data_IF_268917899416
#
_entry.id   IF_268917899416
#
_cell.length_a   1.000
_cell.length_b   1.000
_cell.length_c   1.000
_cell.angle_alpha   90.00
_cell.angle_beta   90.00
_cell.angle_gamma   90.00
#
_symmetry.space_group_name_H-M   'P 1'
#
loop_
_entity.id
_entity.type
_entity.pdbx_description
1 polymer ?
#
# COMPACT_ATOMS: atom_id res chain seq x y z
N UNK A 1 12.04 53.99 52.16
CA UNK A 1 12.72 52.42 52.40
C UNK A 1 12.35 51.73 50.88
N UNK A 2 13.24 50.70 50.47
CA UNK A 2 12.54 49.62 49.03
C UNK A 2 11.84 48.49 50.12
N UNK A 3 10.46 48.27 49.33
CA UNK A 3 9.51 47.06 49.46
C UNK A 3 9.28 46.80 48.04
N UNK A 4 9.73 45.78 47.56
CA UNK A 4 9.99 44.95 46.28
C UNK A 4 8.30 43.93 45.91
N UNK A 5 8.15 43.13 45.35
CA UNK A 5 7.45 41.66 45.07
C UNK A 5 6.21 42.22 44.55
N UNK A 6 6.04 41.79 43.22
CA UNK A 6 6.71 40.27 42.56
C UNK A 6 5.85 39.97 41.68
N UNK A 7 6.59 39.79 40.41
CA UNK A 7 5.40 38.89 39.26
C UNK A 7 5.53 37.05 39.73
N UNK A 8 3.79 37.32 39.52
CA UNK A 8 3.88 35.58 39.42
C UNK A 8 3.29 35.35 38.07
N UNK A 9 3.39 35.40 37.58
CA UNK A 9 3.08 34.19 36.22
C UNK A 9 2.95 32.52 36.63
N UNK A 10 1.58 31.83 35.83
CA UNK A 10 1.29 30.63 35.90
C UNK A 10 0.21 30.43 35.37
N UNK A 11 0.19 30.12 34.35
CA UNK A 11 -0.95 29.94 33.25
C UNK A 11 -0.51 27.93 33.76
N UNK A 12 -1.95 27.51 33.85
CA UNK A 12 -2.71 26.09 34.16
C UNK A 12 -2.14 25.33 32.97
N UNK A 13 -0.89 24.66 32.86
CA UNK A 13 -1.11 24.27 31.98
C UNK A 13 -1.71 23.03 31.92
N UNK A 14 -2.80 22.80 31.24
CA UNK A 14 -3.42 21.20 30.80
C UNK A 14 -2.38 20.33 31.29
N UNK A 15 -3.06 19.15 31.81
CA UNK A 15 -2.00 17.76 32.03
C UNK A 15 -1.64 17.18 30.94
N UNK A 16 -0.46 16.82 30.25
CA UNK A 16 0.08 16.28 29.23
C UNK A 16 -0.49 14.98 29.09
N UNK A 17 -1.79 15.41 28.30
CA UNK A 17 -1.86 13.57 27.64
C UNK A 17 -0.68 12.76 26.86
N UNK A 18 -0.30 11.81 27.17
CA UNK A 18 0.85 11.02 26.18
C UNK A 18 -0.56 10.76 24.95
N UNK A 19 -0.08 11.53 23.24
CA UNK A 19 -0.72 10.81 22.32
C UNK A 19 0.26 9.90 21.85
N UNK A 20 -0.82 8.39 21.57
CA UNK A 20 -0.19 7.62 20.96
C UNK A 20 0.41 8.00 19.07
N UNK A 21 1.65 7.68 18.49
CA UNK A 21 1.95 8.18 17.27
C UNK A 21 1.22 6.59 16.66
N UNK A 22 0.22 7.36 15.06
CA UNK A 22 0.33 6.33 14.04
C UNK A 22 1.03 5.91 13.73
N UNK A 23 1.04 4.41 13.71
CA UNK A 23 1.71 3.54 12.83
C UNK A 23 1.77 3.44 11.50
N UNK A 24 3.00 3.39 10.68
CA UNK A 24 2.74 3.10 9.45
C UNK A 24 3.23 2.15 8.70
N UNK A 25 3.27 1.30 7.81
CA UNK A 25 3.32 0.10 7.75
C UNK A 25 3.25 0.23 5.96
N UNK A 26 4.22 -0.49 5.51
CA UNK A 26 3.61 -0.80 3.89
C UNK A 26 3.44 -1.60 3.65
N UNK A 27 2.43 -2.31 2.44
CA UNK A 27 2.23 -3.40 2.64
C UNK A 27 2.22 -3.60 0.79
N UNK A 28 2.97 -4.75 0.29
CA UNK A 28 3.68 -4.73 -1.00
C UNK A 28 1.99 -5.74 -1.17
N UNK A 29 1.09 -5.64 -2.18
CA UNK A 29 0.43 -6.11 -3.06
C UNK A 29 0.60 -6.20 -4.40
N UNK A 30 -0.01 -7.32 -4.79
CA UNK A 30 0.25 -7.76 -6.37
C UNK A 30 -0.77 -7.31 -7.35
N UNK A 31 -0.69 -7.73 -8.22
CA UNK A 31 -1.44 -6.61 -9.53
C UNK A 31 -2.93 -7.54 -9.17
N UNK A 32 -2.81 -9.06 -8.87
CA UNK A 32 -4.04 -10.38 -8.90
C UNK A 32 -4.69 -9.61 -7.51
N UNK A 33 -4.00 -9.32 -6.31
CA UNK A 33 -5.13 -9.21 -5.39
C UNK A 33 -5.91 -7.79 -5.52
N UNK A 34 -5.33 -6.69 -6.45
CA UNK A 34 -5.29 -5.27 -6.58
C UNK A 34 -6.74 -5.36 -7.55
N UNK A 35 -6.68 -6.53 -8.18
CA UNK A 35 -7.88 -7.09 -9.43
C UNK A 35 -8.98 -7.82 -9.00
N UNK A 36 -8.96 -8.49 -7.80
CA UNK A 36 -10.33 -9.23 -7.43
C UNK A 36 -10.38 -8.70 -6.31
N UNK A 37 -9.53 -7.97 -5.14
CA UNK A 37 -9.58 -7.56 -3.67
C UNK A 37 -9.50 -8.76 -3.13
N UNK A 38 -8.51 -8.91 -1.91
CA UNK A 38 -8.61 -9.47 -1.37
C UNK A 38 -8.14 -9.24 0.08
N UNK A 39 -8.67 -10.05 1.42
CA UNK A 39 -8.02 -9.79 2.43
C UNK A 39 -6.92 -10.46 2.81
N UNK A 40 -6.05 -9.23 3.46
CA UNK A 40 -4.31 -9.99 3.73
C UNK A 40 -4.08 -9.63 4.83
N UNK A 41 -4.08 -11.31 5.70
CA UNK A 41 -3.56 -11.37 7.05
C UNK A 41 -2.13 -10.70 7.37
N UNK A 42 -1.64 -9.67 8.06
CA UNK A 42 0.29 -9.12 8.27
C UNK A 42 -0.04 -9.27 9.41
N UNK A 43 1.36 -9.86 9.91
CA UNK A 43 1.56 -9.89 11.36
C UNK A 43 2.81 -8.34 11.50
N UNK A 44 1.80 -7.67 12.53
CA UNK A 44 2.48 -6.31 12.84
C UNK A 44 3.31 -6.09 14.06
N UNK A 45 4.39 -5.86 14.33
CA UNK A 45 5.53 -5.71 15.63
C UNK A 45 5.27 -4.60 16.24
N UNK A 46 4.61 -4.22 17.03
CA UNK A 46 4.55 -3.30 18.38
C UNK A 46 5.63 -3.42 19.21
N UNK A 47 5.86 -1.75 18.96
CA UNK A 47 7.04 -2.08 20.47
C UNK A 47 6.34 -2.22 21.54
N UNK A 48 7.30 -2.60 22.32
CA UNK A 48 6.94 -2.80 24.12
C UNK A 48 6.07 -1.47 24.26
N UNK A 49 5.31 -1.84 25.44
CA UNK A 49 4.73 -0.95 26.45
C UNK A 49 5.63 0.49 27.12
N UNK A 50 5.23 1.36 27.06
CA UNK A 50 6.82 2.58 27.52
C UNK A 50 5.15 2.99 28.71
N UNK A 51 6.28 2.97 29.70
CA UNK A 51 5.46 3.17 30.95
C UNK A 51 5.98 4.93 31.83
N UNK A 52 5.12 5.55 31.49
CA UNK A 52 5.33 7.36 31.89
C UNK A 52 4.68 7.02 33.52
N UNK A 53 5.25 7.72 33.94
CA UNK A 53 5.01 8.61 35.67
C UNK A 53 4.19 9.33 35.12
N UNK A 54 2.97 9.39 36.47
CA UNK A 54 2.46 10.65 36.69
C UNK A 54 2.59 12.25 36.56
N UNK A 55 3.96 12.24 36.83
CA UNK A 55 5.01 13.85 36.36
C UNK A 55 5.03 13.63 34.76
N UNK A 56 4.40 12.67 33.94
CA UNK A 56 5.29 12.76 32.52
C UNK A 56 6.62 12.27 32.15
N UNK A 57 7.49 12.30 33.07
CA UNK A 57 8.46 11.48 32.95
C UNK A 57 8.77 10.43 32.47
N UNK A 58 9.44 9.72 31.07
CA UNK A 58 9.44 7.94 31.10
C UNK A 58 10.10 7.87 31.93
N UNK A 59 9.78 6.50 33.03
CA UNK A 59 10.53 5.35 33.47
C UNK A 59 10.92 4.63 32.50
N UNK A 60 12.34 4.25 32.23
CA UNK A 60 12.59 2.89 32.03
C UNK A 60 12.52 2.10 32.34
N UNK A 61 11.09 1.49 32.48
CA UNK A 61 10.48 0.39 32.73
C UNK A 61 11.90 -1.02 32.59
N UNK A 62 12.19 -2.10 33.84
CA UNK A 62 12.77 -3.52 33.03
C UNK A 62 12.17 -3.52 32.05
N UNK A 63 10.91 -3.39 32.02
CA UNK A 63 10.23 -3.83 30.83
C UNK A 63 10.55 -3.47 28.98
N UNK A 64 11.15 -2.58 29.39
CA UNK A 64 11.54 -1.83 28.08
C UNK A 64 12.62 -2.21 27.52
N UNK A 65 12.60 -3.49 28.45
CA UNK A 65 13.44 -4.90 27.58
C UNK A 65 12.77 -6.09 26.73
N UNK A 66 11.24 -6.12 26.76
CA UNK A 66 10.61 -6.75 26.68
C UNK A 66 10.31 -7.14 25.00
N UNK A 67 10.44 -8.04 24.02
CA UNK A 67 10.94 -7.97 22.94
C UNK A 67 9.25 -7.52 22.58
N UNK A 68 9.41 -7.14 21.06
CA UNK A 68 8.34 -6.20 20.67
C UNK A 68 6.95 -7.82 20.42
N UNK A 69 5.90 -7.36 20.72
CA UNK A 69 4.65 -8.05 20.30
C UNK A 69 4.67 -8.23 19.39
N UNK A 70 4.23 -9.42 18.49
CA UNK A 70 4.12 -9.84 16.97
C UNK A 70 2.56 -9.86 17.01
N UNK A 71 1.33 -9.27 16.37
CA UNK A 71 0.16 -9.45 16.48
C UNK A 71 -0.12 -9.51 14.36
N UNK A 72 -1.09 -10.54 14.53
CA UNK A 72 -1.24 -10.44 13.23
C UNK A 72 -2.56 -10.29 13.19
N UNK A 73 -2.90 -9.08 12.02
CA UNK A 73 -3.97 -8.39 11.62
C UNK A 73 -4.34 -8.68 10.63
N UNK A 74 -5.98 -8.50 10.14
CA UNK A 74 -6.72 -8.49 8.41
C UNK A 74 -6.46 -7.42 7.99
N UNK A 75 -5.72 -6.89 6.81
CA UNK A 75 -5.89 -6.05 6.22
C UNK A 75 -6.72 -6.04 4.95
N UNK A 76 -8.04 -5.53 4.60
CA UNK A 76 -8.92 -5.70 3.60
C UNK A 76 -7.89 -4.61 2.33
N UNK A 77 -7.91 -5.32 0.99
CA UNK A 77 -7.01 -4.31 0.01
C UNK A 77 -8.45 -4.41 -0.76
N UNK A 78 -8.87 -2.90 -1.09
CA UNK A 78 -10.19 -2.85 -1.99
C UNK A 78 -9.22 -3.04 -3.31
N UNK A 79 -10.80 -4.26 -4.20
CA UNK A 79 -10.53 -4.18 -5.68
C UNK A 79 -10.19 -2.81 -6.19
N UNK A 80 -9.33 -2.69 -7.52
CA UNK A 80 -9.22 -1.48 -8.13
C UNK A 80 -8.44 -0.51 -7.10
N UNK A 81 -8.20 -0.25 -6.25
CA UNK A 81 -7.25 0.21 -5.26
C UNK A 81 -5.89 1.01 -5.80
N UNK A 82 -5.44 1.92 -5.97
CA UNK A 82 -4.13 2.53 -6.43
C UNK A 82 -3.30 2.10 -5.45
N UNK A 83 -1.87 2.45 -6.30
CA UNK A 83 -0.43 2.03 -5.60
C UNK A 83 -0.41 3.83 -4.66
N UNK A 84 -0.50 3.42 -3.52
CA UNK A 84 -0.34 4.73 -2.41
C UNK A 84 -1.39 4.76 -1.91
N UNK A 85 -2.56 4.11 -1.95
CA UNK A 85 -3.89 4.31 -0.78
C UNK A 85 -3.70 3.43 0.40
N UNK A 86 -4.31 4.30 1.07
CA UNK A 86 -3.89 3.97 2.88
C UNK A 86 -5.38 2.94 3.19
N UNK A 87 -5.12 2.11 4.05
CA UNK A 87 -6.09 1.27 4.32
C UNK A 87 -5.23 1.55 6.15
N UNK A 88 -6.73 2.06 6.91
CA UNK A 88 -6.48 2.43 8.68
C UNK A 88 -7.07 1.53 8.82
N UNK A 89 -6.70 1.14 10.16
CA UNK A 89 -7.17 -0.10 11.04
C UNK A 89 -7.18 1.23 12.80
N UNK A 90 -8.49 0.99 13.19
CA UNK A 90 -8.69 1.81 14.04
C UNK A 90 -8.41 0.91 15.49
N UNK A 91 -7.61 1.89 16.52
CA UNK A 91 -7.60 1.03 17.88
C UNK A 91 -6.46 0.28 17.56
N UNK A 92 -5.51 -0.57 16.43
CA UNK A 92 -4.90 -1.39 16.48
C UNK A 92 -3.17 -0.82 16.67
N UNK A 93 -3.28 0.47 17.09
CA UNK A 93 -1.96 0.84 17.27
C UNK A 93 -1.25 0.51 19.38
N UNK A 94 -0.37 0.67 19.32
CA UNK A 94 0.26 0.68 20.88
C UNK A 94 -0.59 1.01 22.26
N UNK A 95 -0.61 0.66 23.19
CA UNK A 95 -1.35 0.89 24.68
C UNK A 95 -0.32 1.29 25.37
N UNK A 96 -0.73 2.94 25.51
CA UNK A 96 0.10 3.71 26.51
C UNK A 96 -1.20 4.09 27.63
N UNK A 97 -0.99 3.65 28.57
CA UNK A 97 -1.98 3.35 29.94
C UNK A 97 -2.65 5.15 29.81
N UNK A 98 -3.70 5.35 30.18
CA UNK A 98 -4.44 6.49 30.24
C UNK A 98 -4.65 7.23 28.98
N UNK A 99 -4.43 6.50 27.45
CA UNK A 99 -4.62 7.13 26.43
C UNK A 99 -5.37 6.41 25.60
N UNK A 100 -5.87 6.27 24.53
CA UNK A 100 -6.54 5.80 23.67
C UNK A 100 -5.77 5.16 22.91
N UNK A 101 -5.24 4.14 22.11
CA UNK A 101 -4.70 3.00 21.10
C UNK A 101 -4.98 4.00 19.71
N UNK A 102 -3.65 4.33 19.17
CA UNK A 102 -3.83 5.21 18.18
C UNK A 102 -4.45 4.14 16.72
N UNK A 103 -4.44 4.64 15.62
CA UNK A 103 -4.73 4.26 14.11
C UNK A 103 -3.20 3.50 13.96
N UNK A 104 -3.80 2.43 12.84
CA UNK A 104 -2.18 1.71 12.30
C UNK A 104 -2.95 2.36 10.35
N UNK A 105 -1.80 2.74 9.79
CA UNK A 105 -2.13 2.41 8.48
C UNK A 105 -1.37 2.20 7.61
N UNK A 106 -1.76 1.27 7.10
CA UNK A 106 -1.01 0.46 5.87
C UNK A 106 -1.51 1.51 4.52
N UNK A 107 -0.15 1.02 3.86
CA UNK A 107 -0.11 2.11 2.79
C UNK A 107 0.31 1.31 1.78
N UNK A 108 -0.62 0.98 0.42
CA UNK A 108 -0.60 -0.46 -0.34
C UNK A 108 0.51 -0.10 -1.43
N UNK A 109 1.56 -0.51 -1.53
CA UNK A 109 2.38 -0.52 -2.49
C UNK A 109 2.25 -1.59 -3.64
N UNK A 110 2.23 -1.22 -4.57
CA UNK A 110 1.85 -2.26 -6.04
C UNK A 110 3.20 -2.49 -6.32
N UNK A 111 3.15 -4.08 -6.24
CA UNK A 111 4.58 -5.08 -6.59
C UNK A 111 4.60 -4.96 -8.16
N UNK A 112 5.36 -4.91 -9.02
CA UNK A 112 5.77 -4.93 -10.60
C UNK A 112 5.46 -6.36 -10.97
N UNK A 113 4.77 -6.78 -11.79
CA UNK A 113 4.51 -7.99 -12.57
C UNK A 113 5.18 -7.81 -13.41
N UNK A 114 5.60 -9.10 -13.81
CA UNK A 114 5.83 -9.43 -15.18
C UNK A 114 5.49 -9.49 -16.23
N UNK A 115 4.19 -9.61 -16.24
CA UNK A 115 4.25 -9.61 -17.95
C UNK A 115 2.72 -8.08 -18.18
N UNK A 116 2.27 -7.49 -16.82
CA UNK A 116 1.23 -6.19 -17.22
C UNK A 116 2.18 -4.96 -16.21
N UNK A 117 1.78 -4.17 -16.49
CA UNK A 117 1.96 -2.59 -16.54
C UNK A 117 0.60 -1.77 -16.29
N UNK A 118 0.35 -1.71 -14.95
CA UNK A 118 -0.92 -1.21 -14.82
C UNK A 118 -0.72 0.55 -15.05
N UNK A 119 -1.53 1.19 -15.44
CA UNK A 119 -1.66 2.60 -16.45
C UNK A 119 -3.15 3.15 -15.54
N UNK A 120 -3.20 3.75 -14.53
CA UNK A 120 -4.75 4.41 -14.18
C UNK A 120 -5.21 3.01 -13.85
N UNK A 121 -6.40 2.86 -15.17
CA UNK A 121 -7.47 1.89 -15.04
C UNK A 121 -6.76 0.87 -16.31
N UNK A 122 -6.25 0.90 -16.70
CA UNK A 122 -5.86 -0.19 -17.87
C UNK A 122 -4.67 -0.86 -17.39
N UNK A 123 -4.51 -2.09 -18.32
CA UNK A 123 -3.11 -3.04 -17.91
C UNK A 123 -2.46 -3.05 -19.57
N UNK A 124 -1.53 -2.19 -19.35
CA UNK A 124 -0.36 -2.69 -20.30
C UNK A 124 0.36 -3.54 -20.36
N UNK A 125 1.05 -4.26 -21.46
CA UNK A 125 2.05 -4.91 -22.05
C UNK A 125 2.94 -5.10 -22.72
N UNK A 126 3.79 -5.43 -23.39
CA UNK A 126 4.78 -5.35 -24.21
C UNK A 126 5.24 -7.23 -24.51
N UNK A 127 4.92 -6.86 -25.70
CA UNK A 127 4.92 -7.99 -26.82
C UNK A 127 6.10 -7.66 -27.85
N UNK A 128 6.94 -8.63 -27.38
CA UNK A 128 8.45 -8.86 -28.51
C UNK A 128 7.98 -9.84 -29.64
N UNK A 129 7.93 -9.01 -30.64
CA UNK A 129 6.95 -9.88 -31.71
C UNK A 129 8.59 -9.83 -33.00
N UNK A 130 9.15 -11.07 -33.64
CA UNK A 130 10.46 -11.19 -34.44
C UNK A 130 9.61 -10.15 -35.74
N UNK A 131 10.72 -9.88 -36.52
CA UNK A 131 9.84 -8.82 -38.04
C UNK A 131 9.18 -9.98 -38.94
N UNK A 132 9.36 -11.15 -38.65
CA UNK A 132 8.56 -12.23 -39.64
C UNK A 132 6.85 -12.08 -38.95
N UNK A 133 7.35 -12.43 -37.71
CA UNK A 133 5.85 -11.99 -36.63
C UNK A 133 4.70 -10.95 -37.13
N UNK A 134 5.55 -9.51 -37.23
CA UNK A 134 4.85 -8.16 -37.31
C UNK A 134 4.75 -8.31 -38.82
N UNK A 135 5.63 -9.14 -39.76
CA UNK A 135 4.68 -9.04 -41.05
C UNK A 135 3.44 -9.98 -41.70
N UNK A 136 4.08 -11.18 -40.89
CA UNK A 136 3.46 -11.93 -41.63
C UNK A 136 2.10 -12.42 -41.10
N UNK A 137 1.92 -11.71 -39.79
CA UNK A 137 1.21 -11.93 -39.13
C UNK A 137 0.90 -13.25 -37.80
N UNK A 138 0.71 -12.92 -36.41
CA UNK A 138 0.85 -13.55 -35.46
C UNK A 138 -0.40 -13.76 -34.21
N UNK A 139 -0.02 -14.99 -33.87
CA UNK A 139 -1.14 -15.61 -33.06
C UNK A 139 -0.65 -16.02 -31.21
N UNK A 140 -0.89 -15.16 -30.85
CA UNK A 140 -0.40 -15.43 -29.01
C UNK A 140 -1.50 -15.97 -28.08
N UNK A 141 -1.18 -16.59 -26.87
CA UNK A 141 -1.71 -16.74 -26.01
C UNK A 141 -1.59 -15.68 -25.04
N UNK A 142 -2.28 -15.03 -23.92
CA UNK A 142 -2.20 -14.22 -22.80
C UNK A 142 -2.94 -14.45 -21.79
N UNK A 143 -2.54 -14.58 -20.38
CA UNK A 143 -3.03 -15.07 -19.79
C UNK A 143 -3.40 -14.05 -18.83
N UNK A 144 -4.58 -13.51 -18.38
CA UNK A 144 -4.79 -12.15 -17.41
C UNK A 144 -4.63 -12.58 -16.50
N UNK A 145 -5.10 -11.54 -15.61
CA UNK A 145 -4.98 -11.34 -13.92
C UNK A 145 -5.89 -12.42 -13.56
N UNK A 146 -7.67 -12.75 -13.90
CA UNK A 146 -7.99 -13.42 -13.73
C UNK A 146 -7.61 -14.98 -13.94
N UNK A 147 -6.85 -15.27 -14.68
CA UNK A 147 -6.37 -16.99 -14.62
C UNK A 147 -7.18 -17.10 -16.55
N UNK A 148 -8.13 -16.38 -16.94
CA UNK A 148 -8.59 -16.53 -18.47
C UNK A 148 -7.29 -16.49 -18.96
N UNK A 149 -7.31 -17.19 -20.52
CA UNK A 149 -6.59 -17.10 -21.74
C UNK A 149 -7.31 -16.67 -22.58
N UNK A 150 -6.34 -15.49 -23.24
CA UNK A 150 -7.28 -15.04 -24.70
C UNK A 150 -6.39 -14.90 -25.68
N UNK A 151 -6.64 -14.94 -26.88
CA UNK A 151 -5.55 -14.95 -27.67
C UNK A 151 -5.38 -13.72 -28.47
N UNK A 152 -4.28 -13.17 -28.52
CA UNK A 152 -4.00 -12.09 -29.48
C UNK A 152 -3.53 -12.52 -30.78
N UNK A 153 -4.26 -12.01 -31.86
CA UNK A 153 -3.87 -12.26 -33.04
C UNK A 153 -3.94 -11.32 -34.46
N UNK A 154 -2.96 -10.65 -35.08
CA UNK A 154 -2.64 -9.81 -35.87
C UNK A 154 -2.79 -10.88 -37.53
N UNK A 155 -3.29 -10.34 -38.10
CA UNK A 155 -3.78 -10.89 -39.62
C UNK A 155 -2.32 -10.62 -40.07
N UNK A 156 -2.46 -11.51 -41.35
CA UNK A 156 -1.22 -11.38 -42.39
C UNK A 156 -1.40 -10.12 -43.12
N UNK A 157 -0.31 -9.25 -43.50
CA UNK A 157 -0.36 -8.40 -44.08
C UNK A 157 -0.38 -8.76 -45.57
N UNK A 158 -1.12 -8.69 -46.26
CA UNK A 158 -1.82 -9.87 -47.58
C UNK A 158 -1.39 -8.21 -48.44
N UNK A 159 -0.06 -8.57 -49.04
CA UNK A 159 0.32 -7.53 -50.40
C UNK A 159 -0.20 -8.20 -51.36
N UNK A 160 -0.77 -8.95 -51.54
CA UNK A 160 -1.71 -9.32 -52.64
C UNK A 160 -2.54 -8.74 -52.74
N UNK A 161 -3.72 -8.69 -52.11
CA UNK A 161 -4.67 -8.03 -52.40
C UNK A 161 -4.78 -6.47 -52.57
N UNK A 162 -4.02 -5.56 -52.68
CA UNK A 162 -3.54 -4.63 -52.58
C UNK A 162 -3.51 -3.75 -54.24
N UNK A 163 -2.94 -5.21 -54.91
CA UNK A 163 -2.74 -5.35 -56.58
C UNK A 163 -4.00 -5.51 -57.31
N UNK A 164 -5.09 -6.30 -56.51
CA UNK A 164 -6.28 -6.24 -57.07
C UNK A 164 -7.29 -4.96 -57.31
N UNK A 165 -7.08 -3.83 -56.09
CA UNK A 165 -7.93 -3.15 -56.58
C UNK A 165 -7.49 -1.58 -56.95
N UNK A 166 -6.46 -1.66 -57.58
CA UNK A 166 -5.40 -1.20 -58.76
C UNK A 166 -5.73 -1.27 -60.29
N UNK A 167 -6.66 -2.33 -60.50
CA UNK A 167 -6.67 -3.30 -61.78
C UNK A 167 -8.30 -2.82 -61.63
N UNK A 168 -8.45 -1.72 -61.69
CA UNK A 168 -10.05 -1.64 -62.66
C UNK A 168 -10.17 -1.69 -64.11
N UNK A 169 -11.38 -1.77 -64.61
CA UNK A 169 -11.86 -2.14 -65.82
C UNK A 169 -11.03 -1.22 -67.04
#
# INVERSE_FOLDING_TARGET
>A
GPAGRGGRGGTGGEPFRPRNRTMRYQLEVTLEELYEGRTRSVTISRPSRTEFTPQGRRRRSPSDQSPPERKTVEVPVPAGAASGSTVTLHGESDDVRDAAPADVVFVLSQRTHPTFTRRGHDLAMELKLSLREALCGFEREVTHLDGRTFTIASPRLDFSAAAAAAAGP
#
